data_IF_370855144540
#
_entry.id   IF_370855144540
#
_cell.length_a   1.000
_cell.length_b   1.000
_cell.length_c   1.000
_cell.angle_alpha   90.00
_cell.angle_beta   90.00
_cell.angle_gamma   90.00
#
_symmetry.space_group_name_H-M   'P 1'
#
loop_
_entity.id
_entity.type
_entity.pdbx_description
1 polymer ?
#
# COMPACT_ATOMS: atom_id res chain seq x y z
N UNK A 1 -11.88 0.58 -11.68
CA UNK A 1 -13.37 0.33 -11.68
C UNK A 1 -13.78 0.88 -10.84
N UNK A 2 -13.32 0.71 -9.52
CA UNK A 2 -14.11 0.94 -8.13
C UNK A 2 -14.16 2.33 -8.32
N UNK A 3 -13.53 3.46 -8.37
CA UNK A 3 -13.21 4.73 -8.44
C UNK A 3 -14.45 5.25 -9.32
N UNK A 4 -14.61 5.35 -10.53
CA UNK A 4 -15.68 5.89 -11.57
C UNK A 4 -17.23 5.54 -10.83
N UNK A 5 -16.95 4.06 -10.60
CA UNK A 5 -18.18 3.88 -10.14
C UNK A 5 -18.74 4.39 -8.91
N UNK A 6 -17.74 4.65 -8.17
CA UNK A 6 -18.06 5.52 -6.36
C UNK A 6 -18.26 6.89 -6.94
N UNK A 7 -17.32 7.72 -7.99
CA UNK A 7 -18.12 9.27 -8.28
C UNK A 7 -19.31 9.06 -8.89
N UNK A 8 -19.95 8.38 -9.63
CA UNK A 8 -20.88 8.48 -10.59
C UNK A 8 -22.34 8.15 -9.34
N UNK A 9 -21.96 7.55 -8.13
CA UNK A 9 -23.26 7.13 -7.24
C UNK A 9 -23.35 7.96 -6.11
N UNK A 10 -22.27 9.25 -6.00
CA UNK A 10 -22.43 10.27 -4.77
C UNK A 10 -21.67 11.70 -5.86
N UNK A 11 -22.59 12.51 -4.81
CA UNK A 11 -22.33 14.01 -4.66
C UNK A 11 -21.18 14.50 -4.12
N UNK A 12 -20.76 13.48 -3.02
CA UNK A 12 -19.39 13.92 -2.25
C UNK A 12 -18.24 13.32 -3.19
N UNK A 13 -17.09 14.97 -2.38
CA UNK A 13 -15.90 13.98 -2.86
C UNK A 13 -15.18 12.79 -2.88
N UNK A 14 -14.50 12.03 -3.43
CA UNK A 14 -14.10 11.33 -3.87
C UNK A 14 -12.80 11.27 -3.80
N UNK A 15 -11.99 10.29 -2.27
CA UNK A 15 -10.69 10.15 -2.37
C UNK A 15 -10.11 9.16 -2.66
N UNK A 16 -9.58 8.68 -3.88
CA UNK A 16 -8.87 7.76 -4.41
C UNK A 16 -7.58 6.98 -3.71
N UNK A 17 -7.99 5.92 -2.98
CA UNK A 17 -7.17 4.95 -2.32
C UNK A 17 -6.38 3.65 -2.84
N UNK A 18 -5.31 3.73 -2.62
CA UNK A 18 -4.63 1.89 -2.62
C UNK A 18 -4.09 2.17 -4.32
N UNK A 19 -3.00 1.26 -4.48
CA UNK A 19 -1.94 1.46 -5.53
C UNK A 19 -1.57 2.80 -5.97
N UNK A 20 -1.29 4.11 -5.53
CA UNK A 20 -1.38 5.28 -5.89
C UNK A 20 -0.04 5.40 -5.11
N UNK A 21 1.44 5.65 -5.48
CA UNK A 21 2.88 5.89 -5.53
C UNK A 21 3.48 7.16 -5.85
N UNK A 22 2.68 7.26 -6.98
CA UNK A 22 3.91 8.79 -7.97
C UNK A 22 2.43 9.47 -9.04
N UNK A 23 2.87 10.20 -9.57
CA UNK A 23 2.54 11.40 -10.35
C UNK A 23 1.42 11.10 -11.42
N UNK A 24 1.62 9.57 -11.72
CA UNK A 24 0.71 8.82 -12.62
C UNK A 24 -0.20 8.41 -12.13
N UNK A 25 -0.32 7.89 -11.06
CA UNK A 25 -1.31 7.12 -9.65
C UNK A 25 -2.44 8.68 -10.02
N UNK A 26 -1.68 9.78 -9.37
CA UNK A 26 -2.19 10.45 -8.83
C UNK A 26 -3.18 11.43 -10.46
N UNK A 27 -2.58 11.15 -11.15
CA UNK A 27 -3.43 12.19 -12.81
C UNK A 27 -4.43 10.98 -13.20
N UNK A 28 -4.15 9.94 -13.24
CA UNK A 28 -5.13 8.68 -12.91
C UNK A 28 -6.19 9.09 -12.22
N UNK A 29 -6.27 8.22 -11.27
CA UNK A 29 -6.90 9.01 -10.12
C UNK A 29 -7.63 10.44 -10.42
N UNK A 30 -7.55 11.09 -10.90
CA UNK A 30 -8.16 12.61 -11.03
C UNK A 30 -8.61 12.45 -12.31
N UNK A 31 -8.32 11.49 -13.12
CA UNK A 31 -9.30 11.40 -14.50
C UNK A 31 -10.38 10.58 -14.49
N UNK A 32 -10.50 9.65 -13.49
CA UNK A 32 -11.14 8.81 -12.77
C UNK A 32 -12.38 9.60 -12.31
N UNK A 33 -12.55 10.74 -12.02
CA UNK A 33 -13.36 11.41 -11.30
C UNK A 33 -13.06 11.93 -9.14
N UNK A 34 -11.71 11.01 -8.99
CA UNK A 34 -11.49 11.31 -7.79
C UNK A 34 -11.05 12.95 -7.43
N UNK A 35 -11.10 13.48 -6.47
CA UNK A 35 -10.94 14.93 -6.15
C UNK A 35 -9.72 15.26 -5.44
N UNK A 36 -9.06 14.14 -5.11
CA UNK A 36 -7.99 13.45 -3.89
C UNK A 36 -7.20 12.06 -4.26
N UNK A 37 -6.13 12.11 -3.92
CA UNK A 37 -5.48 10.60 -3.37
C UNK A 37 -5.06 10.44 -1.95
N UNK A 38 -5.41 9.21 -1.43
CA UNK A 38 -4.80 8.65 -0.59
C UNK A 38 -3.93 7.65 -0.35
N UNK A 39 -2.16 7.87 0.20
CA UNK A 39 -1.47 7.07 -0.12
C UNK A 39 -0.63 6.38 1.50
N UNK A 40 -0.40 5.21 1.49
CA UNK A 40 -0.31 4.52 2.62
C UNK A 40 1.66 3.93 2.66
N UNK A 41 1.39 3.12 1.34
CA UNK A 41 3.01 2.63 1.11
C UNK A 41 4.00 3.43 0.63
N UNK A 42 4.12 4.07 -0.11
CA UNK A 42 4.43 5.82 -0.22
C UNK A 42 5.15 6.45 1.21
N UNK A 43 4.84 6.21 2.03
CA UNK A 43 5.09 7.13 3.09
C UNK A 43 5.75 6.40 4.47
N UNK A 44 5.37 4.99 4.01
CA UNK A 44 5.96 4.04 4.94
C UNK A 44 7.85 4.25 4.66
N UNK A 45 8.04 4.96 3.23
CA UNK A 45 9.41 5.25 3.34
C UNK A 45 9.67 7.00 3.23
N UNK A 46 8.97 7.28 4.08
CA UNK A 46 9.47 8.85 4.82
C UNK A 46 10.21 8.97 5.76
N UNK A 47 11.40 10.31 5.94
CA UNK A 47 11.83 10.30 6.84
C UNK A 47 11.34 10.32 8.59
N UNK A 48 10.07 10.76 8.81
CA UNK A 48 9.37 10.76 9.63
C UNK A 48 9.18 9.99 10.25
N UNK A 49 8.54 8.78 8.91
CA UNK A 49 8.13 7.64 9.50
C UNK A 49 8.53 6.13 10.70
N UNK A 50 7.73 6.27 11.70
CA UNK A 50 9.09 5.93 13.06
C UNK A 50 8.99 4.70 13.03
N UNK A 51 8.97 4.10 11.42
CA UNK A 51 8.91 2.24 11.49
C UNK A 51 10.60 1.67 11.53
N UNK A 52 10.36 0.70 11.78
CA UNK A 52 11.71 -0.19 12.17
C UNK A 52 12.46 0.49 10.89
N UNK A 53 13.96 0.78 10.91
CA UNK A 53 14.88 0.53 9.41
C UNK A 53 14.40 -0.60 8.66
N UNK A 54 14.90 -2.24 9.14
CA UNK A 54 14.00 -2.93 8.83
C UNK A 54 12.78 -3.29 7.92
N UNK A 55 12.12 -2.32 7.66
CA UNK A 55 10.75 -2.20 7.39
C UNK A 55 11.01 -1.44 5.92
N UNK A 56 11.76 -0.08 6.32
CA UNK A 56 11.97 0.64 5.16
C UNK A 56 12.82 -0.09 4.44
N UNK A 57 13.69 -0.62 4.30
CA UNK A 57 14.73 -1.38 4.03
C UNK A 57 14.00 -2.19 2.90
N UNK A 58 13.33 -3.05 3.40
CA UNK A 58 12.11 -4.30 3.19
C UNK A 58 11.44 -3.37 1.80
N UNK A 59 10.68 -2.34 2.08
CA UNK A 59 10.33 -1.04 0.91
C UNK A 59 10.93 -1.28 -0.06
N UNK A 60 11.94 -0.35 -0.14
CA UNK A 60 12.95 0.19 -0.91
C UNK A 60 13.24 -0.68 -1.97
N UNK A 61 13.56 -2.02 -1.00
CA UNK A 61 13.70 -3.12 -2.46
C UNK A 61 12.29 -4.07 -2.50
N UNK A 62 11.11 -3.73 -2.61
CA UNK A 62 10.47 -4.36 -2.77
C UNK A 62 10.63 -4.53 -4.68
N UNK A 63 9.81 -5.38 -4.71
CA UNK A 63 9.50 -5.98 -6.74
C UNK A 63 7.59 -5.62 -6.50
N UNK A 64 7.34 -6.23 -7.41
CA UNK A 64 5.90 -5.99 -8.05
C UNK A 64 5.27 -7.80 -7.40
N UNK A 65 6.19 -8.47 -7.29
CA UNK A 65 6.12 -10.00 -7.24
C UNK A 65 5.68 -10.14 -5.42
N UNK A 66 6.28 -9.04 -4.55
CA UNK A 66 7.14 -8.80 -2.87
C UNK A 66 5.68 -9.40 -2.28
N UNK A 67 4.63 -8.79 -2.53
CA UNK A 67 3.58 -9.04 -1.55
C UNK A 67 2.39 -10.47 -1.59
N UNK A 68 1.69 -10.77 -0.71
CA UNK A 68 0.79 -11.56 -0.55
C UNK A 68 -0.70 -10.82 0.36
N UNK A 69 -1.60 -11.82 -0.01
CA UNK A 69 -2.82 -11.74 0.64
C UNK A 69 -3.06 -12.74 1.97
N UNK A 70 -3.06 -12.21 2.83
CA UNK A 70 -3.70 -12.88 3.85
C UNK A 70 -4.81 -12.23 4.52
N UNK A 71 -5.36 -13.22 5.56
CA UNK A 71 -7.33 -13.34 6.39
C UNK A 71 -8.03 -13.25 5.69
N UNK A 72 -8.16 -14.09 4.63
CA UNK A 72 -9.19 -14.02 3.46
C UNK A 72 -10.36 -14.55 4.21
N UNK A 73 -9.78 -16.33 4.99
CA UNK A 73 -10.71 -17.26 5.49
C UNK A 73 -11.66 -16.26 6.93
N UNK A 74 -10.49 -15.20 7.63
CA UNK A 74 -11.48 -14.97 8.27
C UNK A 74 -12.45 -13.62 8.02
N UNK A 75 -12.46 -12.96 6.60
CA UNK A 75 -12.89 -11.94 6.87
C UNK A 75 -12.66 -10.23 6.64
N UNK A 76 -10.77 -10.66 7.05
CA UNK A 76 -9.93 -9.27 6.95
C UNK A 76 -8.92 -9.68 6.23
N UNK A 77 -9.03 -9.48 5.01
CA UNK A 77 -7.73 -9.47 4.21
C UNK A 77 -6.90 -8.24 4.05
N UNK A 78 -5.56 -8.93 4.51
CA UNK A 78 -4.94 -7.83 4.21
C UNK A 78 -3.48 -8.25 3.53
N UNK A 79 -3.18 -7.09 3.16
CA UNK A 79 -2.10 -7.32 2.12
C UNK A 79 -0.47 -7.01 2.63
N UNK A 80 0.41 -8.10 2.61
CA UNK A 80 1.93 -7.60 3.02
C UNK A 80 2.69 -8.04 2.49
N UNK A 81 3.97 -7.76 2.86
CA UNK A 81 5.46 -8.45 2.37
C UNK A 81 5.26 -9.74 2.44
N UNK A 82 5.68 -10.30 1.43
CA UNK A 82 6.20 -11.90 1.66
C UNK A 82 7.10 -12.44 2.32
N UNK A 83 6.53 -12.41 3.69
CA UNK A 83 7.94 -12.94 4.94
C UNK A 83 7.81 -14.41 5.31
N UNK A 84 8.24 -14.79 6.29
CA UNK A 84 8.27 -16.25 6.74
C UNK A 84 7.03 -15.89 7.19
N UNK A 85 6.45 -15.10 8.49
CA UNK A 85 5.24 -15.02 9.00
C UNK A 85 4.15 -15.51 7.91
N UNK A 86 3.93 -14.17 6.46
CA UNK A 86 3.13 -14.19 5.49
C UNK A 86 3.12 -15.99 5.33
N UNK A 87 3.65 -16.38 5.11
CA UNK A 87 3.95 -17.67 4.37
C UNK A 87 3.64 -19.15 5.33
N UNK A 88 3.99 -18.71 6.66
CA UNK A 88 3.63 -19.52 7.45
C UNK A 88 1.98 -19.62 8.18
N UNK A 89 1.27 -17.88 8.23
CA UNK A 89 0.14 -17.97 7.87
C UNK A 89 -1.06 -18.33 6.96
N UNK A 90 -0.37 -18.14 5.55
CA UNK A 90 -1.07 -18.23 4.95
C UNK A 90 -1.05 -19.76 4.73
N UNK A 91 -0.33 -20.84 5.18
CA UNK A 91 -0.31 -22.52 5.20
C UNK A 91 -0.81 -22.68 6.35
N UNK A 92 -1.20 -21.88 7.29
CA UNK A 92 -2.21 -22.44 8.57
C UNK A 92 -3.59 -21.91 8.20
N UNK A 93 -4.15 -20.97 7.40
CA UNK A 93 -5.10 -20.07 6.93
C UNK A 93 -5.86 -21.00 5.90
N UNK A 94 -4.91 -21.78 5.03
CA UNK A 94 -5.50 -22.86 4.37
C UNK A 94 -5.04 -24.32 4.24
N UNK A 95 -4.77 -24.49 5.92
CA UNK A 95 -4.47 -26.11 6.40
C UNK A 95 -5.32 -26.64 7.33
N UNK A 96 -6.63 -25.54 7.40
CA UNK A 96 -7.48 -26.13 8.18
C UNK A 96 -7.08 -26.01 10.06
N UNK A 97 -6.35 -24.65 10.24
CA UNK A 97 -6.33 -24.45 11.40
C UNK A 97 -7.52 -23.82 12.17
N UNK A 98 -7.98 -23.99 13.11
CA UNK A 98 -9.49 -23.72 13.80
C UNK A 98 -8.55 -21.83 13.92
N UNK A 99 -10.26 -21.39 13.36
CA UNK A 99 -10.18 -19.62 13.29
C UNK A 99 -9.45 -18.58 14.81
N UNK A 100 -9.85 -19.34 15.83
CA UNK A 100 -9.18 -18.97 17.25
C UNK A 100 -7.92 -18.91 17.15
N UNK A 101 -7.24 -20.47 16.85
CA UNK A 101 -5.78 -20.36 16.57
C UNK A 101 -5.05 -19.77 15.53
N UNK A 102 -5.76 -19.19 13.93
CA UNK A 102 -5.58 -18.25 13.49
C UNK A 102 -5.34 -17.05 13.55
N UNK A 103 -6.60 -16.54 14.16
CA UNK A 103 -6.92 -15.37 14.67
C UNK A 103 -5.44 -15.08 15.65
N UNK A 104 -5.26 -16.03 16.55
CA UNK A 104 -4.17 -15.39 17.49
C UNK A 104 -2.95 -15.39 17.19
N UNK A 105 -2.69 -16.21 15.73
CA UNK A 105 -1.39 -16.28 15.41
C UNK A 105 -0.92 -14.75 14.39
N UNK A 106 -1.59 -14.03 14.10
CA UNK A 106 -1.97 -12.99 13.83
C UNK A 106 -1.70 -11.58 14.92
N UNK A 107 -1.96 -11.82 16.35
CA UNK A 107 -2.24 -10.68 17.08
C UNK A 107 -0.81 -10.39 17.72
N UNK A 108 -0.90 -9.25 17.38
CA UNK A 108 1.00 -8.63 17.51
C UNK A 108 1.80 -8.74 16.52
N UNK A 109 1.52 -9.07 15.47
CA UNK A 109 2.43 -9.33 14.27
C UNK A 109 3.21 -8.27 13.57
N UNK A 110 2.04 -7.23 13.55
CA UNK A 110 2.00 -5.96 13.11
C UNK A 110 2.81 -4.97 13.70
N UNK A 111 2.49 -5.47 15.66
CA UNK A 111 3.61 -4.39 16.44
C UNK A 111 4.77 -5.06 16.23
N UNK A 112 5.42 -6.39 15.82
CA UNK A 112 6.86 -6.95 15.62
C UNK A 112 7.34 -6.45 14.72
N UNK A 113 6.57 -6.12 13.69
CA UNK A 113 7.14 -5.86 11.99
C UNK A 113 7.34 -4.29 12.31
N UNK A 114 6.41 -3.23 12.81
CA UNK A 114 6.86 -1.75 12.80
C UNK A 114 7.77 -1.37 14.00
N UNK A 115 7.90 -2.60 15.59
CA UNK A 115 9.05 -1.66 16.11
C UNK A 115 9.73 -2.66 16.51
N UNK A 116 9.98 -3.82 16.10
CA UNK A 116 11.19 -4.85 16.17
C UNK A 116 11.59 -5.07 14.97
N UNK A 117 11.01 -4.65 13.77
CA UNK A 117 11.48 -5.20 12.36
C UNK A 117 12.15 -6.37 12.53
N UNK A 118 11.01 -7.64 12.98
CA UNK A 118 11.40 -9.22 13.46
C UNK A 118 10.38 -9.46 11.96
N UNK A 119 11.64 -10.64 11.11
CA UNK A 119 11.14 -10.69 9.68
C UNK A 119 10.90 -11.86 9.78
N UNK A 120 10.73 -12.75 10.80
CA UNK A 120 10.57 -13.92 11.37
C UNK A 120 8.52 -14.03 11.78
N UNK A 121 8.58 -13.32 12.51
CA UNK A 121 6.87 -13.11 12.97
C UNK A 121 6.13 -11.84 12.84
N UNK A 122 7.10 -10.72 12.20
CA UNK A 122 6.54 -9.83 11.89
C UNK A 122 5.14 -9.89 10.73
N UNK A 123 4.21 -9.12 10.35
CA UNK A 123 3.39 -8.57 9.70
C UNK A 123 4.01 -7.71 9.26
N UNK A 124 4.48 -7.50 7.92
CA UNK A 124 4.84 -6.18 7.09
C UNK A 124 3.81 -5.90 6.46
N UNK A 125 3.05 -4.84 6.66
CA UNK A 125 1.81 -4.63 5.68
C UNK A 125 2.41 -3.39 4.94
N UNK A 126 1.92 -3.89 3.42
CA UNK A 126 2.31 -3.00 2.26
C UNK A 126 1.35 -3.08 0.77
N UNK A 127 0.84 -2.21 0.28
CA UNK A 127 0.32 -2.24 -1.05
C UNK A 127 1.45 -2.92 -2.15
N UNK A 128 0.98 -2.95 -3.57
CA UNK A 128 1.65 -3.62 -4.59
C UNK A 128 2.27 -2.51 -4.80
N UNK A 129 2.25 -1.24 -5.07
CA UNK A 129 2.86 0.06 -4.69
C UNK A 129 4.03 0.35 -4.33
N UNK A 130 4.54 -0.51 -3.02
CA UNK A 130 6.15 -1.27 -2.74
C UNK A 130 7.30 -0.95 -3.72
N UNK A 131 6.50 -1.65 -5.15
CA UNK A 131 7.71 -1.90 -5.76
C UNK A 131 8.04 -0.34 -6.85
N UNK A 132 7.31 0.79 -6.94
CA UNK A 132 7.41 2.03 -6.80
C UNK A 132 8.27 2.38 -6.31
N UNK A 133 8.46 2.78 -4.88
CA UNK A 133 9.13 3.37 -3.42
C UNK A 133 10.92 2.69 -3.39
N UNK A 134 11.36 3.77 -3.85
CA UNK A 134 12.91 3.56 -4.44
C UNK A 134 13.68 4.68 -3.41
N UNK A 135 13.35 5.67 -2.54
CA UNK A 135 14.31 6.20 -1.59
C UNK A 135 13.61 6.48 -0.62
N UNK A 136 14.11 6.45 0.62
CA UNK A 136 13.95 8.05 1.65
C UNK A 136 13.81 8.84 1.41
N UNK A 137 12.64 10.15 1.80
CA UNK A 137 12.75 11.42 1.34
C UNK A 137 11.63 11.86 2.63
N UNK A 138 11.75 13.44 3.02
CA UNK A 138 10.68 14.47 3.61
C UNK A 138 9.64 13.84 3.14
N UNK A 139 8.61 13.33 4.45
CA UNK A 139 6.79 13.61 3.70
C UNK A 139 7.07 14.50 2.83
N UNK A 140 7.47 16.21 2.91
CA UNK A 140 6.36 16.80 2.36
C UNK A 140 7.24 17.09 0.86
N UNK A 141 8.93 16.44 0.30
CA UNK A 141 8.92 16.25 -0.89
C UNK A 141 8.33 15.36 -1.28
N UNK A 142 7.68 14.20 -0.65
CA UNK A 142 7.01 13.00 -0.92
C UNK A 142 5.48 14.22 -1.87
N UNK A 143 5.49 14.77 -0.85
CA UNK A 143 3.95 15.09 -1.39
C UNK A 143 3.81 16.17 -3.08
N UNK A 144 4.95 16.65 -2.48
CA UNK A 144 5.53 17.64 -3.50
C UNK A 144 5.52 17.00 -4.76
N UNK A 145 6.74 15.80 -4.72
CA UNK A 145 6.99 15.26 -6.00
C UNK A 145 6.02 14.65 -6.76
N UNK A 146 4.71 14.11 -6.14
CA UNK A 146 3.77 13.36 -6.57
C UNK A 146 2.77 13.97 -7.33
N UNK A 147 2.60 15.61 -7.29
CA UNK A 147 2.22 16.88 -7.61
C UNK A 147 2.50 17.43 -8.67
N UNK A 148 3.48 17.45 -8.58
CA UNK A 148 4.63 17.99 -9.93
C UNK A 148 5.13 17.27 -11.29
N UNK A 149 4.98 15.68 -10.80
CA UNK A 149 4.81 14.85 -11.42
C UNK A 149 3.57 14.71 -12.28
N UNK A 150 2.40 14.87 -11.62
CA UNK A 150 1.29 14.34 -12.34
C UNK A 150 0.67 15.72 -13.09
N UNK A 151 1.39 16.83 -12.76
CA UNK A 151 0.83 18.30 -13.44
C UNK A 151 1.35 18.12 -14.44
N UNK A 152 2.43 17.78 -15.16
CA UNK A 152 2.44 17.90 -17.02
C UNK A 152 1.36 16.28 -17.65
N UNK A 153 1.32 15.42 -16.97
CA UNK A 153 0.63 14.60 -17.19
C UNK A 153 -0.94 14.77 -17.71
N UNK A 154 -1.41 15.77 -16.24
CA UNK A 154 -2.88 16.11 -16.89
C UNK A 154 -3.03 16.91 -18.03
N UNK A 155 -1.87 18.31 -17.43
CA UNK A 155 -1.61 19.48 -19.08
C UNK A 155 -1.57 18.98 -20.31
N UNK A 156 -0.82 17.49 -20.27
CA UNK A 156 -0.66 16.62 -21.45
C UNK A 156 -2.22 15.86 -22.17
N UNK A 157 -2.61 15.82 -20.97
CA UNK A 157 -3.88 14.90 -21.82
C UNK A 157 -5.01 15.36 -23.30
N UNK A 158 -4.52 16.77 -23.70
CA UNK A 158 -5.21 17.36 -24.48
C UNK A 158 -4.55 16.70 -25.78
N UNK A 159 -3.24 16.36 -25.45
CA UNK A 159 -2.84 15.47 -26.88
C UNK A 159 -3.26 14.98 -27.76
N UNK A 160 -4.67 13.89 -26.85
CA UNK A 160 -5.16 12.62 -26.99
C UNK A 160 -6.66 12.76 -27.62
N UNK A 161 -7.31 14.57 -27.70
CA UNK A 161 -8.13 15.17 -28.17
C UNK A 161 -7.62 15.53 -28.95
N UNK A 162 -7.90 15.38 -30.19
CA UNK A 162 -8.01 16.12 -31.59
C UNK A 162 -9.27 16.15 -32.16
#
# INVERSE_FOLDING_TARGET
VLVPLVCDATDLPVIAAGGIADGRGVAASFMLGACGVQMGTRFLSANECSIHPTYKDRILHATDLCTTVTGKRLGHPVRSLRTQFAREYTKAEFGGMPDDELEQLGVGALRKAVKEGDMEKGCFLAGQSAAFVKQEQPAAEIVREVIEEAEPILKGACRWVS
#
